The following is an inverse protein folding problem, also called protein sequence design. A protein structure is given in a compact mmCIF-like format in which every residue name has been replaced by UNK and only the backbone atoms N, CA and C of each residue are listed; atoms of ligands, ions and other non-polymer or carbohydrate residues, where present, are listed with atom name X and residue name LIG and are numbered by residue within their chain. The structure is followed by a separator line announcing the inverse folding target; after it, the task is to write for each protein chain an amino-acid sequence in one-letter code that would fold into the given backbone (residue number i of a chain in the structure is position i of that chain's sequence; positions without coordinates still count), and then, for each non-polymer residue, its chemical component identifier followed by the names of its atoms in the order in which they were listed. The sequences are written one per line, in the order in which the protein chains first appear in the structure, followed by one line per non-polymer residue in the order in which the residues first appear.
data_IF_627045737335
#
_entry.id   IF_627045737335
#
_cell.length_a   1.000
_cell.length_b   1.000
_cell.length_c   1.000
_cell.angle_alpha   90.00
_cell.angle_beta   90.00
_cell.angle_gamma   90.00
#
_symmetry.space_group_name_H-M   'P 1'
#
loop_
_entity.id
_entity.type
_entity.pdbx_description
1 polymer ?
#
# COMPACT_ATOMS: atom_id res chain seq x y z
N UNK A 1 1.07 21.94 -40.04
CA UNK A 1 1.83 22.79 -38.69
C UNK A 1 2.54 21.65 -37.62
N UNK A 2 3.99 21.41 -38.31
CA UNK A 2 4.65 20.57 -36.88
C UNK A 2 5.87 21.17 -37.02
N UNK A 3 5.68 21.85 -35.69
CA UNK A 3 6.91 22.74 -35.30
C UNK A 3 7.52 22.86 -34.09
N UNK A 4 8.77 22.23 -33.54
CA UNK A 4 9.26 22.78 -32.63
C UNK A 4 9.08 22.25 -30.97
N UNK A 5 8.66 20.64 -31.16
CA UNK A 5 9.25 20.46 -29.32
C UNK A 5 10.45 19.96 -29.63
N UNK A 6 11.61 20.64 -29.11
CA UNK A 6 12.70 20.20 -28.67
C UNK A 6 12.72 19.51 -27.07
N UNK A 7 12.61 17.94 -27.31
CA UNK A 7 12.61 17.20 -25.94
C UNK A 7 13.77 18.00 -24.80
N UNK A 8 13.05 18.81 -23.67
CA UNK A 8 13.81 19.25 -22.58
C UNK A 8 14.30 17.79 -21.81
N UNK A 9 16.22 18.11 -21.52
CA UNK A 9 16.50 16.88 -21.29
C UNK A 9 15.78 16.82 -19.42
N UNK A 10 15.54 15.69 -19.59
CA UNK A 10 14.89 14.96 -18.16
C UNK A 10 15.95 14.45 -17.63
N UNK A 11 16.24 13.90 -15.98
CA UNK A 11 17.20 13.24 -15.57
C UNK A 11 17.51 11.82 -16.27
N UNK A 12 17.23 11.18 -17.30
CA UNK A 12 17.37 10.14 -17.68
C UNK A 12 17.95 10.14 -18.56
N UNK A 13 18.16 10.78 -19.09
CA UNK A 13 19.17 10.95 -20.64
C UNK A 13 20.65 10.66 -20.24
N UNK A 14 20.76 9.50 -19.64
CA UNK A 14 22.35 9.10 -19.21
C UNK A 14 22.35 8.11 -20.25
N UNK A 15 23.48 7.65 -21.51
CA UNK A 15 23.95 6.75 -22.36
C UNK A 15 25.37 6.74 -21.91
N UNK A 16 25.34 5.49 -20.87
CA UNK A 16 26.71 5.60 -20.48
C UNK A 16 26.61 4.95 -19.15
N UNK A 17 26.61 3.83 -18.35
CA UNK A 17 25.85 2.83 -17.70
C UNK A 17 27.46 3.14 -16.27
N UNK A 18 27.72 4.22 -15.83
CA UNK A 18 27.80 4.33 -14.61
C UNK A 18 26.88 5.50 -13.52
N UNK A 19 25.85 4.77 -12.82
CA UNK A 19 25.19 6.31 -12.02
C UNK A 19 26.54 6.04 -11.01
N UNK A 20 27.18 7.27 -10.84
CA UNK A 20 27.71 7.93 -10.08
C UNK A 20 26.71 7.96 -8.52
N UNK A 21 27.03 7.00 -7.66
CA UNK A 21 26.23 7.07 -6.14
C UNK A 21 26.43 7.96 -5.40
N UNK A 22 26.13 9.28 -5.35
CA UNK A 22 26.79 10.36 -4.32
C UNK A 22 27.23 9.48 -2.80
N UNK A 23 28.04 9.69 -2.62
CA UNK A 23 28.97 9.71 -0.89
C UNK A 23 27.18 9.73 0.02
N UNK A 24 27.70 8.90 0.78
CA UNK A 24 26.12 8.57 1.20
C UNK A 24 25.82 10.18 2.23
N UNK A 25 24.57 10.21 1.45
CA UNK A 25 23.81 11.84 1.95
C UNK A 25 23.74 11.34 3.57
N UNK A 26 23.86 12.24 4.60
CA UNK A 26 23.09 12.81 5.81
C UNK A 26 22.24 11.50 6.16
N UNK A 27 22.31 10.44 7.06
CA UNK A 27 21.29 9.25 7.46
C UNK A 27 20.23 10.25 7.11
N UNK A 28 19.33 9.61 6.42
CA UNK A 28 17.99 10.31 6.65
C UNK A 28 17.33 10.10 7.79
N UNK A 29 16.92 11.91 8.48
CA UNK A 29 15.74 11.41 9.61
C UNK A 29 15.26 10.47 9.72
N UNK A 30 15.20 9.84 10.82
CA UNK A 30 14.40 8.47 10.56
C UNK A 30 12.86 9.50 10.26
N UNK A 31 12.42 8.60 9.58
CA UNK A 31 10.79 9.14 9.71
C UNK A 31 9.86 8.29 10.37
N UNK A 32 9.23 9.19 11.74
CA UNK A 32 8.79 8.89 12.75
C UNK A 32 7.61 7.38 12.16
N UNK A 33 8.21 6.54 12.86
CA UNK A 33 7.06 5.07 12.83
C UNK A 33 5.88 5.30 13.58
N UNK A 34 4.30 5.67 13.28
CA UNK A 34 3.47 5.92 13.95
C UNK A 34 3.15 5.09 14.61
N UNK A 35 3.21 5.27 16.12
CA UNK A 35 2.82 4.69 17.25
C UNK A 35 1.15 3.94 17.07
N UNK A 36 1.62 2.38 17.50
CA UNK A 36 -0.19 1.78 17.06
C UNK A 36 -0.76 1.99 18.00
N UNK A 37 -1.82 2.45 17.61
CA UNK A 37 -2.88 3.23 18.62
C UNK A 37 -3.36 1.74 19.06
N UNK A 38 -3.89 1.97 20.68
CA UNK A 38 -4.92 0.65 21.00
C UNK A 38 -6.30 0.12 20.22
N UNK A 39 -6.71 -1.25 20.05
CA UNK A 39 -7.34 -1.48 19.07
C UNK A 39 -8.66 -1.24 19.78
N UNK A 40 -9.89 -0.67 18.94
CA UNK A 40 -11.12 -0.98 19.81
C UNK A 40 -11.65 -2.03 19.95
N UNK A 41 -12.09 -2.96 20.65
CA UNK A 41 -12.92 -4.28 20.40
C UNK A 41 -14.18 -4.18 20.90
N UNK A 42 -15.02 -5.02 19.81
CA UNK A 42 -16.67 -4.74 19.85
C UNK A 42 -17.02 -6.02 19.64
N UNK A 43 -18.11 -6.91 20.76
CA UNK A 43 -18.12 -8.35 20.68
C UNK A 43 -19.97 -7.96 20.15
N UNK A 44 -20.41 -8.71 19.10
CA UNK A 44 -21.91 -8.69 18.26
C UNK A 44 -22.38 -9.89 17.72
N UNK A 45 -23.57 -10.55 18.63
CA UNK A 45 -23.78 -11.42 17.84
C UNK A 45 -25.16 -11.15 16.44
N UNK A 46 -24.98 -11.44 15.75
CA UNK A 46 -25.94 -11.28 14.52
C UNK A 46 -27.36 -11.82 14.94
N UNK A 47 -28.32 -11.07 14.32
CA UNK A 47 -30.16 -11.88 14.77
C UNK A 47 -30.25 -12.46 13.65
N UNK A 48 -29.45 -12.96 12.85
CA UNK A 48 -29.48 -14.20 11.96
C UNK A 48 -28.65 -14.53 11.32
N UNK A 49 -28.59 -15.61 9.86
CA UNK A 49 -27.14 -15.96 9.76
C UNK A 49 -26.10 -14.75 8.97
N UNK A 50 -24.78 -14.63 9.25
CA UNK A 50 -24.13 -13.23 8.44
C UNK A 50 -22.74 -14.80 7.93
N UNK A 51 -22.57 -14.69 6.56
CA UNK A 51 -21.58 -15.13 6.07
C UNK A 51 -20.76 -13.96 5.86
N UNK A 52 -19.51 -13.87 6.68
CA UNK A 52 -18.36 -12.82 6.11
C UNK A 52 -17.88 -12.86 5.05
N UNK A 53 -17.96 -14.23 4.42
CA UNK A 53 -16.96 -14.28 3.04
C UNK A 53 -17.36 -13.74 1.92
N UNK A 54 -18.64 -13.94 1.96
CA UNK A 54 -19.91 -13.20 0.71
C UNK A 54 -20.31 -11.60 1.19
N UNK A 55 -20.17 -11.37 2.42
CA UNK A 55 -20.10 -9.81 2.64
C UNK A 55 -19.32 -9.10 2.43
N UNK A 56 -17.66 -9.59 3.12
CA UNK A 56 -16.73 -8.43 3.02
C UNK A 56 -15.84 -9.08 1.74
N UNK A 57 -15.87 -9.92 1.17
CA UNK A 57 -15.37 -10.39 -0.08
C UNK A 57 -15.24 -9.52 -1.81
N UNK A 58 -16.47 -8.69 -1.59
CA UNK A 58 -16.29 -7.59 -2.87
C UNK A 58 -15.37 -6.46 -2.77
N UNK A 59 -14.54 -6.41 -1.26
CA UNK A 59 -14.00 -4.99 -0.76
C UNK A 59 -12.42 -5.09 -1.05
N UNK A 60 -12.30 -6.13 -1.07
CA UNK A 60 -10.85 -6.65 -1.60
C UNK A 60 -10.20 -6.66 -3.00
N UNK A 61 -9.69 -5.79 -3.26
CA UNK A 61 -8.76 -5.57 -4.33
C UNK A 61 -8.21 -6.77 -5.51
N UNK A 62 -7.44 -7.17 -5.17
CA UNK A 62 -7.55 -8.65 -6.11
C UNK A 62 -6.45 -9.38 -5.36
N UNK A 63 -6.24 -10.54 -5.92
CA UNK A 63 -5.24 -11.55 -5.42
C UNK A 63 -4.22 -10.69 -4.77
N UNK A 64 -3.75 -11.46 -3.38
CA UNK A 64 -2.81 -11.28 -2.69
C UNK A 64 -3.18 -9.84 -1.82
N UNK A 65 -4.32 -9.16 -1.71
CA UNK A 65 -4.03 -7.68 -1.31
C UNK A 65 -3.83 -7.88 0.26
N UNK A 66 -2.69 -7.00 0.47
CA UNK A 66 -2.13 -6.41 1.60
C UNK A 66 -3.30 -6.61 2.75
N UNK A 67 -4.47 -6.06 1.94
CA UNK A 67 -5.00 -4.95 2.75
C UNK A 67 -6.28 -5.89 3.23
N UNK A 68 -6.69 -7.07 3.01
CA UNK A 68 -7.68 -7.72 3.31
C UNK A 68 -7.19 -9.58 3.61
N UNK A 69 -7.02 -10.13 4.31
CA UNK A 69 -6.80 -11.22 4.93
C UNK A 69 -8.06 -12.29 5.88
N UNK A 70 -7.89 -13.19 4.85
CA UNK A 70 -8.75 -14.74 5.51
C UNK A 70 -7.93 -15.46 6.33
N UNK A 71 -8.20 -16.13 7.35
CA UNK A 71 -7.51 -17.12 8.16
C UNK A 71 -7.92 -17.97 8.45
N UNK A 72 -7.42 -19.10 9.00
CA UNK A 72 -7.89 -20.70 8.75
C UNK A 72 -8.93 -20.58 9.80
N UNK A 73 -9.33 -20.18 10.80
CA UNK A 73 -10.07 -19.75 11.65
C UNK A 73 -11.65 -19.66 11.39
N UNK A 74 -11.47 -18.41 10.18
CA UNK A 74 -12.97 -18.00 9.78
C UNK A 74 -12.71 -16.34 10.33
N UNK A 75 -11.39 -15.64 11.11
CA UNK A 75 -11.51 -14.58 11.08
C UNK A 75 -11.19 -13.56 10.04
N UNK A 76 -11.64 -12.21 9.68
CA UNK A 76 -11.12 -11.36 8.54
C UNK A 76 -10.29 -10.20 8.88
N UNK A 77 -9.30 -9.96 8.45
CA UNK A 77 -8.64 -8.64 9.01
C UNK A 77 -8.70 -7.56 7.51
N UNK A 78 -9.24 -6.98 7.61
CA UNK A 78 -9.25 -5.31 6.58
C UNK A 78 -8.86 -4.70 7.23
N UNK A 79 -8.48 -3.33 6.60
CA UNK A 79 -7.60 -2.03 7.11
C UNK A 79 -9.11 -0.81 6.58
N UNK A 80 -9.23 -0.19 7.71
CA UNK A 80 -10.04 0.93 7.36
C UNK A 80 -9.65 1.66 7.92
N UNK A 81 -10.36 3.52 7.65
CA UNK A 81 -9.90 4.44 7.96
C UNK A 81 -11.08 4.81 8.71
#
# INVERSE_FOLDING_TARGET
MAGRFAPRPSRATVRGGETVVPPAAVPPTAVPRQAAAPGAVRVWVPDGPLDLGLVLGPLRRGPGDPTFRTMPDGSVWRASR
#
